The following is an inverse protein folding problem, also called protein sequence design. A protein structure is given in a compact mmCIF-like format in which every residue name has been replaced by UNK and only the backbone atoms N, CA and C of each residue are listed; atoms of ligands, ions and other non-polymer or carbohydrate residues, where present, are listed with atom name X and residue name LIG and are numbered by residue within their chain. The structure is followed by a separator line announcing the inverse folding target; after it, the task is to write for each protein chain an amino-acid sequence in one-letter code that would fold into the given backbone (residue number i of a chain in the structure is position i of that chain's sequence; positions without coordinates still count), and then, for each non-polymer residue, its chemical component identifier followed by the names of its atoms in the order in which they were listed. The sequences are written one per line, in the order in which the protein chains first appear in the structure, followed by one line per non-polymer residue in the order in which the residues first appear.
data_IF_323815791383
#
_entry.id   IF_323815791383
#
_cell.length_a   1.000
_cell.length_b   1.000
_cell.length_c   1.000
_cell.angle_alpha   90.00
_cell.angle_beta   90.00
_cell.angle_gamma   90.00
#
_symmetry.space_group_name_H-M   'P 1'
#
loop_
_entity.id
_entity.type
_entity.pdbx_description
1 polymer ?
#
# COMPACT_ATOMS: atom_id res chain seq x y z
N UNK A 1 -4.65 7.33 -0.45
CA UNK A 1 -2.99 7.78 0.70
C UNK A 1 -2.27 8.69 0.44
N UNK A 2 -2.22 9.34 1.89
CA UNK A 2 -1.72 11.45 1.60
C UNK A 2 -0.30 11.23 1.53
N UNK A 3 0.33 11.79 0.64
CA UNK A 3 1.29 12.04 0.38
C UNK A 3 2.53 12.23 1.79
N UNK A 4 3.52 11.46 2.25
CA UNK A 4 3.83 11.86 3.27
C UNK A 4 3.53 11.07 4.58
N UNK A 5 2.52 10.33 4.55
CA UNK A 5 1.76 9.24 5.59
C UNK A 5 2.88 8.28 5.48
N UNK A 6 3.38 8.14 7.26
CA UNK A 6 4.27 6.71 7.11
C UNK A 6 3.41 5.45 6.99
N UNK A 7 3.91 4.83 6.13
CA UNK A 7 3.00 3.48 6.02
C UNK A 7 4.33 2.55 6.67
N UNK A 8 3.37 1.27 7.87
CA UNK A 8 4.19 0.77 8.49
C UNK A 8 4.08 -0.71 7.64
N UNK A 9 4.23 -1.71 8.57
CA UNK A 9 4.60 -3.21 7.52
C UNK A 9 3.47 -3.78 7.97
N UNK A 10 2.78 -3.97 9.12
CA UNK A 10 1.13 -4.13 9.09
C UNK A 10 0.35 -3.63 8.48
N UNK A 11 -0.02 -2.13 7.65
CA UNK A 11 -0.14 -1.20 6.67
C UNK A 11 -0.47 -2.23 5.95
N UNK A 12 1.14 -2.46 5.36
CA UNK A 12 1.28 -2.89 3.91
C UNK A 12 0.79 -4.48 3.64
N UNK A 13 0.64 -5.55 5.03
CA UNK A 13 0.21 -6.81 5.44
C UNK A 13 -1.16 -6.68 4.84
N UNK A 14 -1.92 -5.94 5.06
CA UNK A 14 -2.95 -5.40 5.44
C UNK A 14 -3.75 -4.75 3.80
N UNK A 15 -3.03 -4.24 3.33
CA UNK A 15 -3.29 -3.81 2.05
C UNK A 15 -2.73 -4.99 0.96
N UNK A 16 -1.79 -6.07 1.26
CA UNK A 16 -1.57 -7.29 0.31
C UNK A 16 -3.05 -7.92 0.54
N UNK A 17 -3.49 -8.37 1.39
CA UNK A 17 -4.49 -9.31 2.07
C UNK A 17 -5.73 -8.68 1.40
N UNK A 18 -6.14 -7.37 1.25
CA UNK A 18 -7.17 -6.98 0.68
C UNK A 18 -7.41 -7.05 -0.66
N UNK A 19 -5.61 -7.02 -1.07
CA UNK A 19 -5.63 -7.29 -2.80
C UNK A 19 -6.09 -8.94 -3.19
N UNK A 20 -5.42 -9.50 -1.93
CA UNK A 20 -5.36 -11.08 -2.35
C UNK A 20 -7.29 -11.63 -1.89
N UNK A 21 -7.79 -10.85 -1.34
CA UNK A 21 -9.32 -10.88 -1.57
C UNK A 21 -10.18 -10.36 -2.61
N UNK A 22 -9.76 -9.93 -3.47
CA UNK A 22 -10.26 -9.33 -4.36
C UNK A 22 -10.79 -7.59 -4.36
N UNK A 23 -10.22 -7.37 -3.31
CA UNK A 23 -10.58 -5.70 -3.29
C UNK A 23 -9.80 -5.00 -4.01
N UNK A 24 -10.36 -3.78 -4.32
CA UNK A 24 -9.45 -2.68 -5.20
C UNK A 24 -9.20 -1.62 -4.68
N UNK A 25 -7.62 -1.33 -4.27
CA UNK A 25 -7.42 -0.67 -3.84
C UNK A 25 -7.25 0.93 -4.81
N UNK A 26 -7.91 1.98 -4.38
CA UNK A 26 -8.29 3.23 -5.15
C UNK A 26 -7.37 4.45 -4.69
N UNK A 27 -7.31 5.00 -5.36
CA UNK A 27 -5.72 6.53 -5.11
C UNK A 27 -4.69 6.39 -4.59
N UNK A 28 -4.20 4.87 -5.15
CA UNK A 28 -2.51 4.48 -5.12
C UNK A 28 -2.46 4.80 -6.57
N UNK A 29 -1.12 5.32 -7.48
CA UNK A 29 -0.47 4.89 -8.90
C UNK A 29 -0.24 3.71 -9.11
N UNK A 30 0.10 2.49 -8.50
CA UNK A 30 0.18 1.14 -8.14
C UNK A 30 -1.11 0.51 -7.67
N UNK A 31 -2.25 -0.12 -9.01
CA UNK A 31 -3.35 -0.49 -8.52
C UNK A 31 -2.54 -2.28 -7.86
N UNK A 32 -1.33 -2.32 -8.19
CA UNK A 32 -1.42 -4.09 -7.91
C UNK A 32 -0.23 -3.53 -6.12
N UNK A 33 -0.08 -2.43 -6.11
CA UNK A 33 1.06 -2.43 -4.57
C UNK A 33 2.11 -3.61 -4.44
N UNK A 34 3.02 -4.01 -5.57
CA UNK A 34 4.17 -4.40 -5.58
C UNK A 34 5.38 -3.67 -5.27
N UNK A 35 4.62 -2.69 -5.69
CA UNK A 35 6.36 -1.59 -5.27
C UNK A 35 5.95 -0.60 -4.20
N UNK A 36 6.37 -1.00 -2.71
CA UNK A 36 6.75 0.43 -1.80
C UNK A 36 8.13 0.51 -2.50
N UNK A 37 8.32 2.25 -2.09
CA UNK A 37 9.31 2.96 -2.03
C UNK A 37 9.41 3.20 -0.24
N UNK A 38 10.62 2.57 0.47
CA UNK A 38 11.01 3.01 1.37
C UNK A 38 11.97 4.25 1.33
N UNK A 39 11.05 5.35 2.15
CA UNK A 39 11.91 6.57 2.71
C UNK A 39 12.04 6.57 3.47
N UNK A 40 13.54 6.16 3.64
CA UNK A 40 14.24 6.80 5.26
C UNK A 40 14.75 8.24 5.28
N UNK A 41 14.23 9.07 6.37
CA UNK A 41 14.95 10.14 6.35
C UNK A 41 16.67 9.88 7.12
#
# INVERSE_FOLDING_TARGET
MIPGEIITQEAVEYLQEVLILGGCITGCSDPTLKTFKVVKD
#
